data_IF_003702974282
#
_entry.id   IF_003702974282
#
_cell.length_a   1.000
_cell.length_b   1.000
_cell.length_c   1.000
_cell.angle_alpha   90.00
_cell.angle_beta   90.00
_cell.angle_gamma   90.00
#
_symmetry.space_group_name_H-M   'P 1'
#
loop_
_entity.id
_entity.type
_entity.pdbx_description
1 polymer ?
#
# COMPACT_ATOMS: atom_id res chain seq x y z
N UNK A 1 6.01 -3.29 16.60
CA UNK A 1 6.96 -3.43 17.46
C UNK A 1 6.16 -4.24 18.76
N UNK A 2 4.52 -4.42 18.41
CA UNK A 2 3.65 -5.25 19.53
C UNK A 2 3.69 -6.16 18.59
N UNK A 3 4.04 -7.57 19.87
CA UNK A 3 3.31 -8.87 19.11
C UNK A 3 1.68 -9.17 19.87
N UNK A 4 0.91 -9.82 18.86
CA UNK A 4 -0.28 -9.86 18.73
C UNK A 4 -0.41 -11.68 19.01
N UNK A 5 0.28 -12.43 18.70
CA UNK A 5 -0.21 -13.76 19.13
C UNK A 5 0.84 -13.95 20.02
N UNK A 6 0.82 -15.14 20.94
CA UNK A 6 0.83 -15.71 22.26
C UNK A 6 1.00 -14.77 23.46
N UNK A 7 2.54 -14.89 23.77
CA UNK A 7 2.29 -13.61 25.00
C UNK A 7 2.66 -11.83 24.29
N UNK A 8 1.44 -11.24 24.96
CA UNK A 8 1.78 -10.01 24.30
C UNK A 8 2.55 -8.85 24.79
N UNK A 9 3.59 -8.62 23.96
CA UNK A 9 4.90 -7.61 24.95
C UNK A 9 4.92 -6.41 23.48
N UNK A 10 5.65 -5.28 24.17
CA UNK A 10 6.30 -4.37 23.14
C UNK A 10 7.53 -4.27 22.95
N UNK A 11 8.37 -4.53 22.03
CA UNK A 11 9.77 -4.83 21.90
C UNK A 11 10.22 -3.50 22.34
N UNK A 12 9.95 -2.73 22.09
CA UNK A 12 10.60 -0.99 22.66
C UNK A 12 10.19 -0.91 24.11
N UNK A 13 9.42 -1.19 24.71
CA UNK A 13 9.44 -1.28 25.79
C UNK A 13 10.31 -2.64 27.24
N UNK A 14 10.31 -3.90 26.17
CA UNK A 14 11.05 -4.56 26.77
C UNK A 14 12.92 -4.18 26.41
N UNK A 15 13.04 -3.60 25.29
CA UNK A 15 14.44 -2.89 24.76
C UNK A 15 14.74 -1.75 26.28
N UNK A 16 13.98 -1.27 26.48
CA UNK A 16 14.10 -0.17 27.96
C UNK A 16 14.24 -1.16 28.95
N UNK A 17 13.56 -1.68 29.23
CA UNK A 17 13.94 -2.82 30.91
C UNK A 17 14.73 -3.26 30.53
N UNK A 18 15.11 -4.13 29.67
CA UNK A 18 16.82 -4.32 29.72
C UNK A 18 17.73 -3.71 29.91
N UNK A 19 17.88 -2.40 29.16
CA UNK A 19 18.66 -1.45 29.16
C UNK A 19 18.53 -1.47 30.40
N UNK A 20 17.74 -1.09 31.37
CA UNK A 20 17.91 -0.70 32.50
C UNK A 20 18.23 -1.76 33.82
N UNK A 21 17.67 -3.02 33.36
CA UNK A 21 18.75 -4.16 34.09
C UNK A 21 20.17 -4.29 33.61
N UNK A 22 20.61 -4.26 32.24
CA UNK A 22 22.01 -4.57 32.20
C UNK A 22 22.33 -2.96 32.87
N UNK A 23 22.59 -1.82 32.80
CA UNK A 23 23.36 -1.07 33.18
C UNK A 23 23.47 -0.19 31.51
N UNK A 24 22.69 -0.15 30.27
CA UNK A 24 23.78 -0.11 29.31
C UNK A 24 22.66 1.27 28.55
N UNK A 25 23.24 2.25 28.19
CA UNK A 25 22.29 3.26 26.82
C UNK A 25 21.35 2.09 26.17
N UNK A 26 20.34 3.09 25.80
CA UNK A 26 19.03 2.89 25.02
C UNK A 26 18.92 3.95 24.04
N UNK A 27 18.87 3.66 22.78
CA UNK A 27 18.57 4.85 22.02
C UNK A 27 17.41 4.35 20.84
N UNK A 28 16.02 5.44 21.18
CA UNK A 28 14.85 5.01 20.17
C UNK A 28 15.24 6.01 19.17
N UNK A 29 14.97 5.48 18.05
CA UNK A 29 15.10 6.11 16.57
C UNK A 29 13.50 6.24 16.29
N UNK A 30 12.79 7.21 15.94
CA UNK A 30 11.45 7.53 15.22
C UNK A 30 11.45 8.55 14.52
N UNK A 31 10.73 8.62 13.79
CA UNK A 31 10.07 10.14 13.47
C UNK A 31 8.41 10.94 13.45
N UNK A 32 7.96 9.52 14.13
CA UNK A 32 6.97 9.81 15.31
C UNK A 32 6.38 9.03 16.31
N UNK A 33 7.51 9.84 17.59
CA UNK A 33 6.83 8.99 18.52
C UNK A 33 5.68 8.71 19.25
N UNK A 34 5.57 7.83 19.78
CA UNK A 34 4.17 7.43 20.28
C UNK A 34 4.05 8.50 21.56
N UNK A 35 2.17 8.60 22.25
CA UNK A 35 1.92 9.62 23.13
C UNK A 35 3.39 9.12 24.40
N UNK A 36 3.00 8.03 24.92
CA UNK A 36 3.93 7.39 25.85
C UNK A 36 5.16 8.03 26.27
N UNK A 37 6.15 8.10 25.17
CA UNK A 37 7.04 7.80 24.59
C UNK A 37 7.64 9.64 24.72
N UNK A 38 6.71 10.16 24.23
CA UNK A 38 6.38 11.91 24.37
C UNK A 38 6.27 12.37 25.42
N UNK A 39 5.20 11.82 26.26
CA UNK A 39 4.99 12.05 27.54
C UNK A 39 6.37 11.48 28.52
N UNK A 40 6.85 10.83 28.01
CA UNK A 40 8.60 10.41 28.99
C UNK A 40 9.51 11.60 28.82
N UNK A 41 9.36 11.98 27.39
CA UNK A 41 10.20 13.57 26.93
C UNK A 41 9.90 14.44 28.06
N UNK A 42 8.59 14.64 28.02
CA UNK A 42 7.77 16.14 28.88
C UNK A 42 8.40 16.07 30.17
N UNK A 43 8.08 15.02 30.65
CA UNK A 43 8.53 14.82 32.28
C UNK A 43 9.97 14.13 32.81
N UNK A 44 10.92 14.64 31.61
CA UNK A 44 12.31 14.15 31.44
C UNK A 44 12.70 13.07 32.15
N UNK A 45 12.00 11.93 31.54
CA UNK A 45 12.41 10.77 32.33
C UNK A 45 13.20 9.95 30.81
N UNK A 46 13.13 10.90 29.46
CA UNK A 46 13.91 10.45 28.37
C UNK A 46 14.51 12.07 28.05
N UNK A 47 16.00 11.40 27.59
CA UNK A 47 16.73 12.59 27.03
C UNK A 47 16.15 13.00 25.37
N UNK A 48 15.03 13.63 24.83
CA UNK A 48 15.34 13.94 23.29
C UNK A 48 16.61 14.82 23.00
N UNK A 49 16.48 14.01 21.54
CA UNK A 49 17.97 14.43 20.88
C UNK A 49 16.83 14.63 19.55
N UNK A 50 16.74 15.76 19.12
CA UNK A 50 16.05 16.24 17.94
C UNK A 50 16.91 16.45 16.37
N UNK A 51 16.99 15.91 15.73
CA UNK A 51 17.27 15.91 14.03
C UNK A 51 16.98 16.86 13.29
N UNK A 52 16.45 18.10 13.20
CA UNK A 52 15.67 18.44 12.43
C UNK A 52 16.13 18.90 10.99
N UNK A 53 17.20 18.89 10.73
CA UNK A 53 18.10 18.89 9.19
C UNK A 53 18.02 17.57 8.60
N UNK A 54 17.77 17.28 7.32
CA UNK A 54 17.75 16.75 6.22
C UNK A 54 19.43 16.10 5.90
N UNK A 55 19.88 15.10 5.71
CA UNK A 55 21.40 14.85 5.20
C UNK A 55 21.28 15.04 4.07
N UNK A 56 22.50 15.91 3.91
CA UNK A 56 22.62 16.43 2.32
C UNK A 56 21.65 17.57 1.47
N UNK A 57 21.26 18.29 1.05
CA UNK A 57 20.08 19.05 0.27
C UNK A 57 18.98 17.86 -0.70
N UNK A 58 18.31 17.42 0.41
CA UNK A 58 17.30 16.55 0.03
C UNK A 58 15.77 17.26 0.39
N UNK A 59 15.76 17.86 -0.85
CA UNK A 59 14.25 18.39 -0.38
C UNK A 59 13.06 17.34 -0.10
N UNK A 60 11.79 18.26 0.28
CA UNK A 60 10.85 17.36 0.55
C UNK A 60 10.29 17.14 -1.12
N UNK A 61 9.71 16.11 -1.09
CA UNK A 61 8.94 15.71 -2.55
C UNK A 61 7.74 16.72 -3.10
N UNK A 62 7.36 17.68 -4.17
CA UNK A 62 6.24 18.28 -4.30
C UNK A 62 4.85 17.12 -4.19
N UNK A 63 4.16 17.47 -3.33
CA UNK A 63 2.97 16.84 -3.64
C UNK A 63 1.76 17.37 -4.49
N UNK A 64 0.92 16.37 -5.62
CA UNK A 64 0.58 17.10 -5.89
C UNK A 64 -1.06 16.03 -5.94
N UNK A 65 -2.09 16.71 -5.54
CA UNK A 65 -3.49 16.34 -5.25
C UNK A 65 -4.49 16.16 -6.85
N UNK A 66 -4.64 14.93 -7.05
CA UNK A 66 -5.33 14.52 -8.74
C UNK A 66 -7.13 14.42 -8.40
N UNK A 67 -8.10 15.06 -8.43
CA UNK A 67 -9.51 15.43 -8.40
C UNK A 67 -9.71 14.17 -9.57
N UNK A 68 -9.87 12.90 -9.19
CA UNK A 68 -10.22 11.73 -9.97
C UNK A 68 -11.90 12.04 -10.34
N UNK A 69 -12.92 12.85 -9.53
CA UNK A 69 -13.96 12.76 -9.67
C UNK A 69 -14.85 13.44 -11.02
N UNK A 70 -13.90 14.51 -11.92
CA UNK A 70 -13.96 14.95 -13.21
C UNK A 70 -13.53 14.59 -14.33
N UNK A 71 -13.07 13.49 -14.18
CA UNK A 71 -11.48 12.48 -15.32
C UNK A 71 -12.60 11.39 -15.54
N UNK A 72 -13.26 11.74 -17.41
CA UNK A 72 -13.57 10.81 -17.56
C UNK A 72 -12.72 9.68 -18.21
N UNK A 73 -12.22 8.88 -17.45
CA UNK A 73 -11.19 8.02 -17.85
C UNK A 73 -12.31 6.88 -18.70
N UNK A 74 -11.50 5.58 -19.54
CA UNK A 74 -12.45 4.69 -20.35
C UNK A 74 -12.53 3.93 -19.53
N UNK A 75 -13.35 2.42 -19.83
CA UNK A 75 -13.66 1.31 -18.74
C UNK A 75 -12.37 0.95 -18.02
N UNK A 76 -12.24 0.42 -17.04
CA UNK A 76 -11.09 -0.13 -16.47
C UNK A 76 -9.70 0.20 -16.80
N UNK A 77 -9.37 1.72 -16.92
CA UNK A 77 -8.55 2.70 -16.32
C UNK A 77 -8.51 3.27 -15.21
N UNK A 78 -7.26 3.66 -14.81
CA UNK A 78 -6.99 4.44 -12.86
C UNK A 78 -6.01 5.02 -13.16
N UNK A 79 -5.22 5.53 -14.57
CA UNK A 79 -4.10 6.10 -14.64
C UNK A 79 -4.92 7.41 -15.01
N UNK A 80 -4.95 8.08 -13.91
CA UNK A 80 -5.05 10.07 -15.04
C UNK A 80 -4.02 10.64 -15.78
N UNK A 81 -4.94 11.21 -16.97
CA UNK A 81 -4.02 12.24 -17.74
C UNK A 81 -2.66 12.74 -17.59
N UNK A 82 -3.08 13.19 -15.91
CA UNK A 82 -2.10 14.28 -15.68
C UNK A 82 -0.85 13.18 -15.22
N UNK A 83 -1.07 11.74 -14.74
CA UNK A 83 -0.15 10.65 -14.13
C UNK A 83 0.72 10.62 -14.88
N UNK A 84 -0.11 9.89 -16.29
CA UNK A 84 0.62 9.36 -17.49
C UNK A 84 1.40 10.14 -18.22
N UNK A 85 1.07 11.78 -18.09
CA UNK A 85 2.12 12.88 -19.02
C UNK A 85 3.64 12.94 -17.87
N UNK A 86 3.55 12.84 -16.47
CA UNK A 86 4.54 12.96 -15.46
C UNK A 86 5.68 11.36 -15.70
N UNK A 87 4.80 10.50 -16.14
CA UNK A 87 5.45 9.05 -16.09
C UNK A 87 6.21 9.13 -17.34
N UNK A 88 5.54 9.76 -18.49
CA UNK A 88 5.99 10.07 -19.71
C UNK A 88 7.26 10.63 -19.54
N UNK A 89 6.88 11.93 -19.03
CA UNK A 89 8.30 12.58 -18.80
C UNK A 89 9.74 12.32 -17.65
N UNK A 90 8.99 11.56 -16.94
CA UNK A 90 9.63 10.50 -16.45
C UNK A 90 10.95 9.40 -17.03
N UNK A 91 10.44 8.95 -17.80
CA UNK A 91 10.66 7.25 -18.92
C UNK A 91 11.71 8.56 -19.48
N UNK A 92 11.49 9.65 -20.47
CA UNK A 92 12.58 10.25 -21.09
C UNK A 92 13.91 10.49 -20.56
N UNK A 93 13.80 11.30 -19.08
CA UNK A 93 14.94 10.86 -18.19
C UNK A 93 15.44 10.21 -17.68
N UNK A 94 14.83 9.20 -17.99
CA UNK A 94 15.39 7.58 -17.97
C UNK A 94 15.33 7.42 -16.32
N UNK A 95 14.56 8.07 -15.34
CA UNK A 95 14.32 7.73 -14.49
C UNK A 95 13.43 7.24 -13.30
N UNK A 96 13.44 6.61 -12.67
CA UNK A 96 12.57 5.26 -11.60
C UNK A 96 11.09 6.29 -11.33
N UNK A 97 10.21 5.55 -11.97
CA UNK A 97 9.04 5.36 -11.36
C UNK A 97 8.05 4.78 -10.30
N UNK A 98 7.92 4.98 -9.68
CA UNK A 98 6.71 3.75 -8.40
C UNK A 98 5.70 3.84 -8.65
N UNK A 99 4.72 3.37 -8.93
CA UNK A 99 3.26 3.56 -8.39
C UNK A 99 2.75 2.37 -7.21
N UNK A 100 2.35 2.98 -6.29
CA UNK A 100 2.19 3.01 -5.24
C UNK A 100 0.56 2.54 -4.99
N UNK A 101 0.23 1.10 -4.71
CA UNK A 101 -1.29 0.06 -4.83
C UNK A 101 -1.40 -0.10 -3.46
N UNK A 102 -2.12 0.49 -2.65
CA UNK A 102 -2.06 0.28 -1.46
C UNK A 102 -3.21 -1.35 -0.80
N UNK A 103 -3.41 -1.55 -2.19
CA UNK A 103 -3.75 -2.70 -2.24
C UNK A 103 -2.95 -4.44 -2.59
N UNK A 104 -3.53 -5.48 -1.47
CA UNK A 104 -2.50 -6.68 -2.11
C UNK A 104 -3.31 -7.60 -2.64
N UNK A 105 -2.97 -8.05 -3.67
CA UNK A 105 -2.96 -9.13 -4.94
C UNK A 105 -4.29 -8.41 -5.98
N UNK A 106 -4.65 -9.78 -6.28
CA UNK A 106 -5.38 -9.41 -7.61
C UNK A 106 -7.05 -9.72 -7.51
N UNK A 107 -7.44 -9.17 -6.28
CA UNK A 107 -8.61 -9.63 -5.27
C UNK A 107 -9.65 -8.24 -5.63
N UNK A 108 -10.26 -8.11 -6.98
CA UNK A 108 -11.20 -7.52 -6.38
C UNK A 108 -12.29 -7.00 -5.97
N UNK A 109 -12.59 -5.94 -5.39
CA UNK A 109 -13.54 -5.94 -5.01
C UNK A 109 -15.25 -6.38 -5.98
N UNK A 110 -15.82 -6.71 -5.13
CA UNK A 110 -17.01 -6.99 -5.98
C UNK A 110 -18.25 -5.95 -5.82
N UNK A 111 -18.68 -5.10 -7.23
CA UNK A 111 -19.82 -4.17 -6.53
C UNK A 111 -21.18 -4.78 -7.94
N UNK A 112 -22.16 -4.57 -7.73
CA UNK A 112 -23.29 -4.69 -8.89
C UNK A 112 -22.97 -3.17 -9.36
N UNK A 113 -23.08 -3.34 -10.69
CA UNK A 113 -22.56 -2.02 -11.76
C UNK A 113 -24.26 -1.36 -11.79
N UNK A 114 -25.12 -1.79 -11.13
CA UNK A 114 -26.85 -1.28 -11.52
C UNK A 114 -26.62 -0.29 -10.34
N UNK A 115 -26.46 -0.75 -9.24
CA UNK A 115 -26.88 -0.01 -7.88
C UNK A 115 -25.50 -0.10 -7.35
N UNK A 116 -24.73 -0.27 -7.47
CA UNK A 116 -22.96 -0.21 -6.41
C UNK A 116 -23.12 -0.59 -5.38
N UNK A 117 -24.09 -1.67 -5.27
CA UNK A 117 -23.81 -2.74 -3.74
C UNK A 117 -22.82 -3.20 -3.92
N UNK A 118 -22.15 -3.39 -2.78
CA UNK A 118 -20.94 -3.90 -2.16
C UNK A 118 -21.11 -5.18 -1.63
N UNK A 119 -20.31 -6.36 -2.37
CA UNK A 119 -20.66 -7.59 -1.41
C UNK A 119 -20.04 -7.60 -0.82
N UNK A 120 -20.82 -7.65 0.87
CA UNK A 120 -20.14 -7.82 2.01
C UNK A 120 -19.89 -9.30 2.59
N UNK A 121 -19.45 -9.23 3.91
CA UNK A 121 -19.38 -11.04 4.84
C UNK A 121 -20.57 -10.55 5.44
N UNK A 122 -21.29 -11.68 5.18
CA UNK A 122 -22.65 -11.88 5.88
C UNK A 122 -22.36 -12.24 7.69
N UNK A 123 -21.17 -12.81 7.97
CA UNK A 123 -20.65 -12.89 9.62
C UNK A 123 -20.05 -11.41 10.05
N UNK A 124 -19.37 -10.88 9.51
CA UNK A 124 -18.63 -10.08 10.03
C UNK A 124 -18.61 -8.73 9.68
N UNK A 125 -19.08 -8.30 8.23
CA UNK A 125 -19.59 -6.85 7.78
C UNK A 125 -18.36 -6.33 7.01
N UNK A 126 -17.31 -7.28 6.88
CA UNK A 126 -15.75 -6.68 6.16
C UNK A 126 -16.44 -7.11 4.33
N UNK A 127 -15.54 -6.46 3.60
CA UNK A 127 -15.60 -6.69 2.27
C UNK A 127 -15.40 -8.00 2.28
N UNK A 128 -15.96 -8.63 0.92
CA UNK A 128 -15.50 -9.98 0.20
C UNK A 128 -14.54 -9.64 -1.35
N UNK A 129 -13.50 -10.47 -0.91
CA UNK A 129 -12.37 -10.56 -2.12
C UNK A 129 -12.88 -11.88 -2.87
N UNK A 130 -12.16 -11.50 -3.69
CA UNK A 130 -12.20 -12.43 -5.41
C UNK A 130 -10.88 -13.31 -5.34
N UNK A 131 -10.91 -14.33 -4.98
CA UNK A 131 -9.68 -15.57 -5.67
C UNK A 131 -10.01 -16.07 -6.69
N UNK A 132 -9.68 -15.66 -7.68
CA UNK A 132 -9.89 -16.37 -9.30
C UNK A 132 -9.13 -17.65 -9.20
N UNK A 133 -8.05 -17.80 -8.75
CA UNK A 133 -7.76 -19.56 -8.65
C UNK A 133 -8.61 -20.16 -8.21
N UNK A 134 -9.56 -20.17 -7.37
CA UNK A 134 -10.69 -21.20 -6.85
C UNK A 134 -11.96 -20.51 -7.44
N UNK A 135 -12.24 -19.35 -7.74
CA UNK A 135 -13.44 -18.51 -8.16
C UNK A 135 -14.02 -18.16 -7.04
N UNK A 136 -13.46 -18.63 -5.50
CA UNK A 136 -14.38 -17.81 -4.37
C UNK A 136 -14.12 -16.30 -4.01
N UNK A 137 -15.39 -15.89 -3.33
CA UNK A 137 -14.99 -14.83 -2.51
C UNK A 137 -14.60 -14.70 -1.19
N UNK A 138 -13.53 -14.72 -0.75
CA UNK A 138 -13.01 -14.90 0.42
C UNK A 138 -13.06 -13.91 1.82
N UNK A 139 -13.64 -13.69 2.62
CA UNK A 139 -13.30 -12.58 3.71
C UNK A 139 -11.81 -13.19 4.38
N UNK A 140 -11.10 -11.87 4.21
CA UNK A 140 -10.07 -12.27 5.08
C UNK A 140 -9.80 -11.66 6.37
N UNK A 141 -11.21 -11.09 6.99
CA UNK A 141 -11.32 -10.80 8.62
C UNK A 141 -11.84 -12.39 9.35
N UNK A 142 -12.67 -13.10 9.09
CA UNK A 142 -13.37 -14.41 9.17
C UNK A 142 -12.84 -15.51 8.50
N UNK A 143 -12.42 -15.78 7.43
CA UNK A 143 -12.14 -16.77 7.10
C UNK A 143 -13.50 -17.44 5.67
N UNK A 144 -14.50 -16.74 6.30
CA UNK A 144 -15.85 -17.17 5.21
C UNK A 144 -15.67 -17.42 3.85
N UNK A 145 -15.98 -18.30 3.41
CA UNK A 145 -15.90 -18.67 1.78
C UNK A 145 -17.26 -18.85 1.13
N UNK A 146 -17.54 -18.05 -0.17
CA UNK A 146 -18.55 -18.41 -0.81
C UNK A 146 -18.72 -18.05 -1.98
N UNK A 147 -19.32 -18.59 -2.61
CA UNK A 147 -19.87 -18.21 -4.50
C UNK A 147 -20.25 -17.10 -4.63
N UNK A 148 -19.52 -16.27 -5.79
CA UNK A 148 -20.16 -15.47 -6.47
C UNK A 148 -21.91 -15.54 -6.54
N UNK A 149 -22.93 -14.53 -6.03
CA UNK A 149 -24.16 -14.99 -6.28
C UNK A 149 -24.51 -13.73 -7.50
N UNK A 150 -25.56 -14.91 -8.04
CA UNK A 150 -25.66 -14.13 -9.79
C UNK A 150 -26.85 -13.56 -9.56
N UNK A 151 -27.36 -13.04 -8.44
CA UNK A 151 -28.61 -12.04 -8.16
C UNK A 151 -28.08 -11.23 -7.35
N UNK A 152 -27.92 -9.84 -7.21
CA UNK A 152 -27.63 -8.81 -6.41
C UNK A 152 -29.10 -8.71 -4.99
N UNK A 153 -28.28 -8.76 -4.33
CA UNK A 153 -28.85 -8.78 -2.82
C UNK A 153 -30.18 -7.51 -2.49
N UNK A 154 -29.29 -6.28 -2.99
CA UNK A 154 -29.83 -5.25 -2.91
C UNK A 154 -31.18 -4.95 -4.11
N UNK A 155 -30.38 -4.88 -5.68
CA UNK A 155 -31.30 -4.31 -6.86
C UNK A 155 -32.24 -5.62 -7.41
N UNK A 156 -31.94 -6.68 -6.80
CA UNK A 156 -32.26 -7.87 -7.40
C UNK A 156 -32.11 -8.54 -9.23
N UNK A 157 -31.12 -7.68 -9.85
CA UNK A 157 -30.80 -7.96 -10.89
C UNK A 157 -29.48 -9.17 -11.29
N UNK A 158 -29.56 -9.91 -11.78
CA UNK A 158 -28.90 -10.84 -12.69
C UNK A 158 -27.48 -10.38 -12.93
N UNK A 159 -26.42 -11.27 -12.42
CA UNK A 159 -24.82 -11.18 -13.47
C UNK A 159 -24.67 -9.58 -13.61
N UNK A 160 -24.62 -8.81 -12.88
CA UNK A 160 -24.27 -7.37 -12.23
C UNK A 160 -22.56 -7.34 -11.60
N UNK A 161 -22.31 -8.59 -11.19
CA UNK A 161 -21.45 -8.35 -10.14
C UNK A 161 -20.04 -8.23 -10.75
N UNK A 162 -19.43 -6.69 -11.61
CA UNK A 162 -18.26 -6.59 -11.37
C UNK A 162 -17.23 -6.47 -11.02
N UNK A 163 -15.92 -6.51 -11.23
CA UNK A 163 -14.63 -6.67 -10.46
C UNK A 163 -14.00 -5.30 -9.90
N UNK A 164 -14.06 -4.07 -9.13
CA UNK A 164 -13.79 -3.57 -8.90
C UNK A 164 -12.49 -3.29 -8.59
N UNK A 165 -11.80 -2.07 -9.10
CA UNK A 165 -10.42 -1.57 -8.54
C UNK A 165 -9.08 -2.16 -8.89
N UNK A 166 -8.01 -1.03 -9.16
CA UNK A 166 -6.62 -1.59 -9.99
C UNK A 166 -6.61 -2.70 -9.17
N UNK A 167 -5.91 -4.11 -9.58
CA UNK A 167 -5.18 -5.12 -8.62
C UNK A 167 -3.84 -4.53 -9.69
N UNK A 168 -2.53 -4.76 -8.82
CA UNK A 168 -1.24 -4.67 -9.53
C UNK A 168 -1.24 -4.95 -10.94
N UNK A 169 -1.36 -6.47 -11.52
CA UNK A 169 -1.55 -6.95 -13.20
C UNK A 169 -2.41 -6.07 -13.72
N UNK A 170 -3.28 -5.55 -13.48
CA UNK A 170 -4.05 -4.40 -14.53
C UNK A 170 -3.81 -3.26 -14.69
N UNK A 171 -3.41 -2.90 -13.30
CA UNK A 171 -2.35 -1.55 -13.53
C UNK A 171 -0.92 -2.06 -14.58
N UNK A 172 -0.51 -2.98 -14.53
CA UNK A 172 0.80 -3.64 -14.89
C UNK A 172 0.31 -2.82 -16.74
N UNK A 173 -0.99 -3.99 -16.81
CA UNK A 173 -1.89 -3.69 -18.59
C UNK A 173 -2.33 -2.47 -19.02
N UNK A 174 -2.33 -1.36 -17.58
CA UNK A 174 -2.36 -0.51 -18.35
C UNK A 174 -1.43 0.37 -18.84
N UNK A 175 -0.27 -0.20 -17.90
CA UNK A 175 1.17 1.05 -18.21
C UNK A 175 1.43 0.41 -19.56
N UNK A 176 1.82 -0.82 -19.47
CA UNK A 176 2.11 -1.19 -20.65
C UNK A 176 1.74 -1.08 -22.26
N UNK A 177 -0.17 -0.60 -22.10
CA UNK A 177 -0.96 0.04 -23.06
C UNK A 177 -0.51 1.23 -23.59
N UNK A 178 0.46 2.03 -22.34
CA UNK A 178 0.88 3.35 -22.75
C UNK A 178 2.16 3.82 -23.18
N UNK A 179 3.02 2.73 -22.78
CA UNK A 179 4.18 2.70 -22.80
C UNK A 179 4.83 1.19 -23.11
N UNK A 180 4.66 0.41 -23.94
CA UNK A 180 4.98 -1.19 -24.60
C UNK A 180 6.34 -1.20 -24.37
N UNK A 181 7.36 -0.34 -24.49
CA UNK A 181 8.68 -0.84 -24.30
C UNK A 181 9.47 -0.62 -23.20
N UNK A 182 8.83 -0.60 -21.96
CA UNK A 182 9.45 -0.41 -20.47
C UNK A 182 9.38 -1.63 -19.60
N UNK A 183 10.82 -1.59 -18.80
CA UNK A 183 10.48 -2.65 -18.10
C UNK A 183 9.55 -2.33 -17.05
N UNK A 184 8.99 -3.27 -16.61
CA UNK A 184 8.32 -3.10 -15.57
C UNK A 184 8.61 -4.22 -14.43
N UNK A 185 8.56 -4.03 -13.23
CA UNK A 185 8.93 -4.51 -11.95
C UNK A 185 7.03 -4.54 -10.69
N UNK A 186 6.93 -5.75 -10.35
CA UNK A 186 5.74 -5.99 -9.43
C UNK A 186 6.61 -5.93 -7.99
N UNK A 187 6.06 -5.07 -7.08
CA UNK A 187 6.82 -5.61 -5.71
C UNK A 187 5.48 -6.00 -5.01
N UNK A 188 5.18 -6.94 -4.59
CA UNK A 188 3.92 -7.70 -3.29
C UNK A 188 5.09 -8.01 -2.64
N UNK A 189 3.88 -8.60 -1.29
CA UNK A 189 4.42 -10.14 -0.49
C UNK A 189 4.64 -11.43 -1.37
N UNK A 190 3.62 -11.53 -2.16
CA UNK A 190 3.76 -12.73 -3.12
C UNK A 190 4.55 -13.21 -3.89
N UNK A 191 5.56 -11.86 -4.90
CA UNK A 191 6.94 -11.83 -5.21
C UNK A 191 7.93 -11.65 -4.36
N UNK A 192 7.91 -11.42 -3.14
CA UNK A 192 9.27 -10.96 -2.42
C UNK A 192 9.35 -12.77 -1.61
N UNK A 193 9.78 -13.40 -2.12
CA UNK A 193 9.58 -15.04 -0.72
C UNK A 193 11.09 -15.16 0.06
N UNK A 194 12.11 -14.71 -0.33
CA UNK A 194 13.69 -14.90 0.22
C UNK A 194 14.24 -12.88 -0.26
N UNK A 195 15.73 -12.94 0.97
CA UNK A 195 15.91 -11.97 0.73
C UNK A 195 16.83 -11.62 -0.30
N UNK A 196 17.43 -13.11 -1.00
CA UNK A 196 17.98 -12.99 -2.35
C UNK A 196 17.50 -12.71 -3.38
N UNK A 197 16.04 -12.94 -3.75
CA UNK A 197 15.34 -12.32 -4.88
C UNK A 197 15.50 -10.62 -4.29
N UNK A 198 14.99 -9.86 -3.57
CA UNK A 198 15.35 -8.96 -3.11
C UNK A 198 16.38 -8.05 -3.49
N UNK A 199 17.60 -8.84 -3.06
CA UNK A 199 19.08 -8.25 -3.44
C UNK A 199 19.05 -8.36 -5.07
N UNK A 200 18.51 -9.10 -5.53
CA UNK A 200 18.48 -8.78 -7.08
C UNK A 200 18.14 -8.29 -7.74
N UNK A 201 16.90 -7.75 -7.24
CA UNK A 201 15.75 -6.64 -7.75
C UNK A 201 16.07 -5.11 -7.08
N UNK A 202 16.86 -5.18 -5.93
CA UNK A 202 17.70 -3.91 -5.93
C UNK A 202 18.82 -3.86 -6.53
N UNK A 203 19.69 -4.47 -7.02
CA UNK A 203 20.76 -4.68 -8.14
C UNK A 203 20.06 -3.90 -9.47
N UNK A 204 19.01 -4.54 -10.19
CA UNK A 204 18.51 -4.45 -11.53
C UNK A 204 18.09 -3.08 -10.86
N UNK A 205 17.44 -2.60 -10.57
CA UNK A 205 17.21 -0.87 -9.51
C UNK A 205 19.01 -0.04 -9.98
N UNK A 206 19.75 -0.62 -9.28
CA UNK A 206 21.18 0.18 -9.24
C UNK A 206 21.57 0.55 -10.75
N UNK A 207 21.44 -0.55 -11.58
CA UNK A 207 21.81 -0.64 -13.11
C UNK A 207 21.08 -0.14 -13.71
N UNK A 208 19.60 0.46 -13.41
CA UNK A 208 19.09 1.15 -14.33
C UNK A 208 18.11 0.10 -15.51
N UNK A 209 18.24 -0.97 -14.63
CA UNK A 209 17.27 -2.19 -15.74
C UNK A 209 15.75 -2.36 -15.56
N UNK A 210 15.19 -0.98 -14.72
CA UNK A 210 13.93 -0.97 -14.26
C UNK A 210 13.38 0.22 -14.31
N UNK A 211 12.45 0.40 -15.15
CA UNK A 211 12.03 1.96 -15.49
C UNK A 211 10.93 1.95 -14.33
N UNK A 212 10.07 1.50 -14.37
CA UNK A 212 8.82 1.57 -13.07
C UNK A 212 8.56 0.41 -12.36
N UNK A 213 8.37 1.18 -11.30
CA UNK A 213 8.06 -0.45 -10.64
C UNK A 213 6.31 -0.18 -9.89
N UNK A 214 5.82 -1.63 -9.63
CA UNK A 214 4.04 -1.41 -9.10
C UNK A 214 4.51 -2.05 -8.14
N UNK A 215 4.29 -1.27 -7.25
CA UNK A 215 4.42 -1.78 -5.31
C UNK A 215 3.41 -1.28 -4.28
N UNK A 216 3.09 -2.42 -3.73
CA UNK A 216 2.20 -2.64 -2.43
C UNK A 216 3.00 -2.06 -0.92
N UNK A 217 2.55 -2.09 0.13
CA UNK A 217 2.90 -2.05 1.57
C UNK A 217 4.74 -2.02 1.86
N UNK A 218 4.76 -3.77 1.19
CA UNK A 218 6.53 -4.01 1.15
C UNK A 218 7.54 -2.83 0.60
N UNK A 219 7.02 -2.29 -0.42
CA UNK A 219 8.24 -1.26 -0.68
C UNK A 219 8.36 0.20 -0.07
N UNK A 220 7.34 0.14 1.14
CA UNK A 220 7.36 1.61 1.81
C UNK A 220 8.21 1.83 3.13
N UNK A 221 8.60 0.35 3.14
CA UNK A 221 9.52 0.70 4.02
C UNK A 221 11.05 0.08 3.95
N UNK A 222 12.13 0.53 4.75
CA UNK A 222 13.46 0.19 4.50
C UNK A 222 14.34 0.41 3.25
N UNK A 223 13.56 1.16 2.19
CA UNK A 223 14.29 0.80 0.63
C UNK A 223 14.75 2.06 0.51
N UNK A 224 16.05 2.68 -0.07
CA UNK A 224 16.30 4.02 -0.65
C UNK A 224 16.72 3.43 -2.48
N UNK A 225 16.12 4.04 -3.15
CA UNK A 225 15.98 4.09 -4.92
C UNK A 225 16.40 5.27 -5.17
N UNK A 226 17.77 5.53 -5.38
CA UNK A 226 18.59 6.88 -5.73
C UNK A 226 17.96 7.76 -6.99
N UNK A 227 17.46 7.02 -7.90
CA UNK A 227 17.01 7.76 -9.18
C UNK A 227 15.45 7.37 -9.20
N UNK A 228 14.45 7.17 -8.07
CA UNK A 228 13.21 7.41 -8.01
C UNK A 228 12.44 8.87 -7.65
N UNK A 229 12.13 9.54 -9.01
CA UNK A 229 11.56 10.70 -8.90
C UNK A 229 9.98 11.07 -9.02
N UNK A 230 9.53 10.03 -8.85
CA UNK A 230 8.22 10.25 -9.53
C UNK A 230 7.14 9.21 -8.56
N UNK A 231 6.12 9.35 -7.70
CA UNK A 231 5.60 8.31 -6.69
C UNK A 231 4.24 8.51 -7.30
N UNK A 232 3.29 7.52 -8.16
CA UNK A 232 2.26 8.31 -7.98
C UNK A 232 0.93 7.09 -7.00
N UNK A 233 0.59 7.75 -6.58
CA UNK A 233 -0.54 6.47 -5.40
C UNK A 233 -1.41 6.53 -6.27
N UNK A 234 -1.79 5.41 -6.46
CA UNK A 234 -2.96 4.75 -7.09
C UNK A 234 -4.76 4.52 -6.52
N UNK A 235 -5.12 4.88 -5.42
CA UNK A 235 -5.97 3.73 -4.81
C UNK A 235 -5.50 3.94 -3.43
N UNK A 236 -6.14 5.08 -2.76
CA UNK A 236 -5.87 5.42 -1.29
C UNK A 236 -7.52 4.13 -0.87
N UNK A 237 -6.78 3.05 0.44
CA UNK A 237 -7.94 2.34 0.64
C UNK A 237 -8.53 2.82 1.98
N UNK A 238 -9.57 3.23 1.55
CA UNK A 238 -10.32 4.59 2.73
C UNK A 238 -11.26 3.05 3.93
N UNK A 239 -10.62 2.17 3.60
CA UNK A 239 -11.19 0.96 4.81
C UNK A 239 -10.79 1.38 6.13
N UNK A 240 -9.76 2.18 5.96
CA UNK A 240 -9.41 2.52 8.06
C UNK A 240 -9.89 3.44 8.19
N UNK A 241 -10.53 4.55 7.44
CA UNK A 241 -10.28 5.88 8.25
C UNK A 241 -12.19 5.61 8.78
N UNK A 242 -12.85 4.83 8.06
CA UNK A 242 -14.44 4.77 8.36
C UNK A 242 -14.82 4.11 9.55
N UNK A 243 -13.82 2.90 10.14
CA UNK A 243 -14.16 2.08 11.07
C UNK A 243 -13.84 3.27 12.84
N UNK A 244 -13.15 4.51 12.56
CA UNK A 244 -12.97 5.29 13.76
C UNK A 244 -14.14 7.03 13.78
N UNK A 245 -14.90 6.29 12.67
CA UNK A 245 -15.93 8.03 12.16
C UNK A 245 -17.35 8.07 12.59
N UNK A 246 -17.61 6.29 13.13
CA UNK A 246 -19.00 6.37 13.65
C UNK A 246 -19.11 6.05 14.69
N UNK A 247 -18.44 6.59 15.67
CA UNK A 247 -18.75 6.58 17.21
C UNK A 247 -18.29 7.90 17.99
N UNK A 248 -19.13 8.72 17.87
CA UNK A 248 -19.59 10.09 18.35
C UNK A 248 -21.29 10.37 17.86
#
# INVERSE_FOLDING_TARGET
FKQEEGVLYNARDMGIIRAKIENIPVILSTATPSLETWQNIQTKKFTHIELPERIGDAELPRVKLIDMKGVNLPHNKWISPTLKDEISKNLVNRNLTLLFLNRRGYAPLKLCSSCGYRLGCKNCQSWLVEHKKNNLLICHQCGIQQKLPEICDECSEKETFISCGPGVERLEEEILDYFPDITIEILSSDTIQSSEIMNDFLKRIRNGKIDLIIGTQIISKGHNFKNLTLVGIIAVSYTHLRAHETDY
#
